data_IF_008498335505
#
_entry.id   IF_008498335505
#
_cell.length_a   1.000
_cell.length_b   1.000
_cell.length_c   1.000
_cell.angle_alpha   90.00
_cell.angle_beta   90.00
_cell.angle_gamma   90.00
#
_symmetry.space_group_name_H-M   'P 1'
#
loop_
_entity.id
_entity.type
_entity.pdbx_description
1 polymer ?
#
# COMPACT_ATOMS: atom_id res chain seq x y z
N UNK A 1 -16.24 7.97 -2.52
CA UNK A 1 -14.90 7.32 -2.09
C UNK A 1 -13.92 5.98 -2.92
N UNK A 2 -12.67 6.81 -3.09
CA UNK A 2 -12.07 5.03 -3.23
C UNK A 2 -10.94 4.57 -2.36
N UNK A 3 -11.13 3.63 -1.67
CA UNK A 3 -9.56 2.86 -0.93
C UNK A 3 -8.78 2.26 -1.16
N UNK A 4 -7.20 2.70 -1.12
CA UNK A 4 -6.40 1.73 -1.66
C UNK A 4 -5.45 1.74 -0.33
N UNK A 5 -4.84 -0.31 -0.87
CA UNK A 5 -4.24 -0.63 -0.40
C UNK A 5 -3.53 -1.47 -0.61
N UNK A 6 -1.96 -0.99 -0.19
CA UNK A 6 -0.65 -1.81 -0.30
C UNK A 6 -0.12 -2.87 0.72
N UNK A 7 -0.90 -3.88 0.62
CA UNK A 7 -1.00 -4.90 1.73
C UNK A 7 0.81 -5.78 2.28
N UNK A 8 0.89 -5.37 3.17
CA UNK A 8 2.03 -6.27 3.89
C UNK A 8 1.96 -6.64 5.37
N UNK A 9 2.71 -7.70 5.38
CA UNK A 9 2.92 -8.26 6.93
C UNK A 9 3.57 -7.60 7.95
N UNK A 10 4.19 -6.53 7.34
CA UNK A 10 4.66 -5.89 8.13
C UNK A 10 4.39 -4.13 8.63
N UNK A 11 4.06 -3.70 7.29
CA UNK A 11 3.68 -2.37 7.10
C UNK A 11 2.40 -2.03 6.09
N UNK A 12 0.65 -2.27 6.65
CA UNK A 12 0.10 -1.96 5.28
C UNK A 12 0.18 -0.43 5.22
N UNK A 13 0.23 0.10 3.84
CA UNK A 13 0.23 1.43 3.58
C UNK A 13 -1.49 1.31 3.09
N UNK A 14 -1.94 2.73 2.87
CA UNK A 14 -3.04 2.76 2.62
C UNK A 14 -3.75 4.59 2.50
N UNK A 15 -4.08 4.28 1.44
CA UNK A 15 -4.88 6.07 1.05
C UNK A 15 -6.66 6.23 0.77
N UNK A 16 -6.87 6.99 0.93
CA UNK A 16 -8.69 7.57 0.56
C UNK A 16 -8.39 8.75 -0.40
N UNK A 17 -9.40 8.53 -1.55
CA UNK A 17 -9.10 9.58 -2.75
C UNK A 17 -10.90 9.39 -2.99
N UNK A 18 -11.04 10.97 -3.37
CA UNK A 18 -12.51 11.05 -4.16
C UNK A 18 -12.43 10.49 -5.72
N UNK A 19 -13.37 10.21 -5.64
CA UNK A 19 -13.40 9.63 -7.58
C UNK A 19 -13.39 10.32 -8.42
N UNK A 20 -12.77 11.85 -7.84
CA UNK A 20 -12.06 12.48 -9.18
C UNK A 20 -10.52 12.15 -8.97
N UNK A 21 -9.81 11.56 -7.92
CA UNK A 21 -8.71 11.07 -7.70
C UNK A 21 -7.77 12.16 -7.00
N UNK A 22 -8.57 13.04 -6.32
CA UNK A 22 -8.36 14.31 -5.46
C UNK A 22 -7.79 13.19 -4.32
N UNK A 23 -6.63 13.02 -3.09
CA UNK A 23 -6.53 12.53 -2.54
C UNK A 23 -6.84 13.45 -1.39
N UNK A 24 -7.64 12.43 0.02
CA UNK A 24 -7.87 13.14 0.74
C UNK A 24 -7.24 12.70 2.60
N UNK A 25 -6.56 11.47 2.28
CA UNK A 25 -6.21 11.11 3.36
C UNK A 25 -5.69 9.89 3.10
N UNK A 26 -4.28 9.90 3.78
CA UNK A 26 -3.30 8.50 3.69
C UNK A 26 -2.28 8.50 4.65
N UNK A 27 -1.92 6.97 5.22
CA UNK A 27 -0.98 6.59 6.23
C UNK A 27 -1.16 5.76 5.75
N UNK A 28 -0.27 4.90 7.18
CA UNK A 28 0.21 3.36 7.41
C UNK A 28 -0.62 2.59 8.46
N UNK A 29 -0.45 1.46 8.56
CA UNK A 29 -0.44 0.35 9.73
C UNK A 29 0.01 -0.40 10.31
N UNK A 30 1.17 -0.12 11.16
CA UNK A 30 2.52 -1.04 11.44
C UNK A 30 1.82 -2.32 12.12
N UNK A 31 2.51 -3.47 11.39
CA UNK A 31 1.98 -4.82 11.93
C UNK A 31 3.22 -5.32 12.32
N UNK A 32 4.60 -4.82 12.26
CA UNK A 32 6.04 -5.55 12.37
C UNK A 32 5.51 -6.19 14.25
N UNK A 33 5.51 -5.48 14.97
CA UNK A 33 5.19 -5.82 16.11
C UNK A 33 4.34 -7.17 16.73
N UNK A 34 3.25 -7.45 15.88
CA UNK A 34 2.18 -8.32 15.63
C UNK A 34 2.40 -9.52 15.17
N UNK A 35 2.37 -10.45 16.36
CA UNK A 35 2.68 -11.88 16.32
C UNK A 35 2.39 -12.57 14.67
N UNK A 36 0.90 -12.62 14.84
CA UNK A 36 0.74 -13.82 13.93
C UNK A 36 -0.12 -13.14 12.89
N UNK A 37 -0.55 -13.85 11.29
CA UNK A 37 -1.36 -13.25 10.25
C UNK A 37 -3.04 -12.87 10.90
N UNK A 38 -3.08 -13.65 11.99
CA UNK A 38 -4.70 -13.06 12.64
C UNK A 38 -4.62 -12.03 13.20
N UNK A 39 -4.13 -12.02 13.99
CA UNK A 39 -4.01 -10.70 15.11
C UNK A 39 -3.66 -9.51 13.68
N UNK A 40 -2.85 -9.84 13.32
CA UNK A 40 -2.39 -9.04 12.29
C UNK A 40 -3.84 -8.20 11.39
N UNK A 41 -4.64 -9.27 11.12
CA UNK A 41 -6.11 -9.22 10.29
C UNK A 41 -6.80 -8.44 11.47
N UNK A 42 -7.21 -8.67 12.45
CA UNK A 42 -7.86 -7.94 13.56
C UNK A 42 -7.91 -6.85 13.85
N UNK A 43 -6.33 -6.08 13.25
CA UNK A 43 -5.60 -5.01 13.44
C UNK A 43 -6.14 -4.01 12.30
N UNK A 44 -6.49 -5.05 11.02
CA UNK A 44 -6.82 -4.66 9.60
C UNK A 44 -8.03 -4.23 9.72
N UNK A 45 -8.96 -5.57 10.03
CA UNK A 45 -10.44 -5.10 10.31
C UNK A 45 -10.76 -4.21 11.13
N UNK A 46 -10.45 -3.76 12.16
CA UNK A 46 -10.85 -2.73 13.43
C UNK A 46 -10.79 -0.80 12.10
N UNK A 47 -9.06 -1.56 11.65
CA UNK A 47 -9.11 -0.23 10.41
C UNK A 47 -10.28 -0.38 9.65
N UNK A 48 -10.40 -1.04 8.86
CA UNK A 48 -11.45 -1.27 8.21
C UNK A 48 -12.89 -0.51 8.51
N UNK A 49 -13.45 -1.43 9.51
CA UNK A 49 -14.72 -0.80 10.40
C UNK A 49 -14.90 0.67 10.71
N UNK A 50 -13.69 1.24 11.32
CA UNK A 50 -13.40 2.69 11.22
C UNK A 50 -13.45 3.63 10.22
N UNK A 51 -13.01 3.20 9.25
CA UNK A 51 -13.35 3.79 7.55
C UNK A 51 -14.52 3.67 7.26
N UNK A 52 -15.06 2.63 7.54
CA UNK A 52 -16.65 2.47 7.12
C UNK A 52 -17.25 3.29 7.47
N UNK A 53 -17.18 3.49 8.85
CA UNK A 53 -18.14 4.34 9.60
C UNK A 53 -17.60 5.75 9.19
N UNK A 54 -17.04 6.12 8.65
CA UNK A 54 -16.62 8.01 8.75
C UNK A 54 -16.55 7.96 6.90
N UNK A 55 -16.35 7.21 6.05
CA UNK A 55 -16.53 7.64 4.58
C UNK A 55 -16.62 6.42 4.19
N UNK A 56 -18.03 7.24 3.03
CA UNK A 56 -18.45 6.13 1.73
C UNK A 56 -17.74 5.53 0.56
N UNK A 57 -17.23 4.46 0.97
CA UNK A 57 -16.22 3.97 0.20
C UNK A 57 -17.02 2.91 -0.92
N UNK A 58 -16.92 3.20 -2.37
CA UNK A 58 -17.61 3.16 -3.34
C UNK A 58 -16.33 2.07 -4.20
N UNK A 59 -15.33 1.98 -4.17
CA UNK A 59 -13.77 1.10 -4.61
C UNK A 59 -13.13 1.31 -4.04
N UNK A 60 -12.24 -0.27 -3.86
CA UNK A 60 -11.26 -0.44 -3.28
C UNK A 60 -10.31 -0.96 -4.31
N UNK A 61 -9.23 -0.45 -4.30
CA UNK A 61 -7.73 -1.34 -4.96
C UNK A 61 -6.77 -1.63 -4.29
N UNK A 62 -6.67 -3.03 -4.35
CA UNK A 62 -5.81 -3.70 -3.32
C UNK A 62 -4.15 -3.92 -4.89
N UNK A 63 -2.96 -3.49 -4.20
CA UNK A 63 -1.82 -3.66 -4.88
C UNK A 63 -1.86 -5.48 -5.15
N UNK A 64 -1.60 -5.52 -6.56
CA UNK A 64 -1.71 -6.90 -7.01
C UNK A 64 -0.39 -7.59 -6.43
N UNK A 65 -0.37 -9.06 -5.79
CA UNK A 65 1.02 -9.93 -5.49
C UNK A 65 1.49 -10.14 -6.42
N UNK A 66 2.86 -9.82 -6.36
CA UNK A 66 4.37 -10.74 -7.27
C UNK A 66 3.42 -12.33 -7.97
N UNK A 67 3.12 -12.47 -8.45
CA UNK A 67 2.68 -13.82 -9.45
C UNK A 67 4.21 -14.41 -9.46
N UNK A 68 4.93 -14.37 -9.37
CA UNK A 68 6.02 -15.17 -9.99
C UNK A 68 7.28 -14.63 -9.09
N UNK A 69 7.68 -16.52 -8.57
CA UNK A 69 9.24 -16.39 -7.55
C UNK A 69 10.63 -15.61 -8.58
N UNK A 70 10.93 -14.73 -8.15
CA UNK A 70 12.23 -13.57 -8.77
C UNK A 70 13.18 -14.41 -7.53
N UNK A 71 14.63 -15.24 -8.10
CA UNK A 71 15.43 -15.34 -7.28
C UNK A 71 16.09 -14.31 -7.14
N UNK A 72 16.50 -13.99 -5.56
CA UNK A 72 17.07 -12.82 -4.86
C UNK A 72 16.34 -11.55 -4.48
N UNK A 73 15.02 -11.54 -4.49
CA UNK A 73 13.87 -10.78 -4.58
C UNK A 73 13.05 -10.86 -3.08
N UNK A 74 12.38 -12.15 -3.10
CA UNK A 74 11.86 -12.96 -1.95
C UNK A 74 12.44 -14.12 -1.81
N UNK A 75 11.85 -14.83 -0.76
CA UNK A 75 11.62 -16.03 -0.50
C UNK A 75 10.65 -16.73 -0.71
N UNK A 76 10.49 -17.88 -1.29
CA UNK A 76 8.95 -18.68 -1.72
C UNK A 76 8.31 -18.20 -0.02
N UNK A 77 9.00 -18.48 0.82
CA UNK A 77 7.94 -18.40 2.15
C UNK A 77 7.26 -17.16 2.43
N UNK A 78 8.28 -16.17 1.96
CA UNK A 78 7.43 -14.73 2.61
C UNK A 78 6.41 -14.26 1.22
N UNK A 79 6.44 -14.93 -0.11
CA UNK A 79 5.63 -14.73 -1.17
C UNK A 79 4.18 -15.35 -0.50
N UNK A 80 4.06 -16.53 -0.34
CA UNK A 80 2.73 -17.51 0.23
C UNK A 80 2.30 -17.25 1.82
N UNK A 81 3.39 -16.19 2.13
CA UNK A 81 2.54 -15.45 3.73
C UNK A 81 1.89 -14.36 3.09
N UNK A 82 2.78 -13.62 2.05
CA UNK A 82 2.04 -12.03 1.67
C UNK A 82 0.79 -12.68 1.25
N UNK A 83 0.79 -13.63 0.08
CA UNK A 83 -0.37 -13.71 -0.58
C UNK A 83 -1.65 -14.37 0.31
N UNK A 84 -1.41 -15.11 1.39
CA UNK A 84 -2.33 -15.68 2.43
C UNK A 84 -2.96 -14.23 3.40
N UNK A 85 -2.30 -13.48 3.57
CA UNK A 85 -2.35 -12.14 4.54
C UNK A 85 -3.25 -11.28 3.31
N UNK A 86 -2.65 -11.22 1.83
CA UNK A 86 -4.19 -10.18 1.04
C UNK A 86 -5.17 -10.99 1.15
N UNK A 87 -5.26 -12.42 0.82
CA UNK A 87 -6.31 -12.83 0.89
C UNK A 87 -7.74 -13.03 2.07
N UNK A 88 -6.95 -13.02 3.36
CA UNK A 88 -7.47 -12.53 4.53
C UNK A 88 -8.29 -11.35 4.20
N UNK A 89 -7.23 -10.03 3.94
CA UNK A 89 -7.23 -8.46 3.90
C UNK A 89 -8.65 -8.35 3.03
N UNK A 90 -8.36 -9.14 2.17
CA UNK A 90 -9.34 -8.76 0.36
C UNK A 90 -10.98 -9.75 1.22
N UNK A 91 -10.92 -10.28 1.99
CA UNK A 91 -12.20 -10.87 2.64
C UNK A 91 -12.59 -9.88 3.36
N UNK A 92 -11.61 -9.43 4.34
CA UNK A 92 -12.38 -8.59 5.32
C UNK A 92 -12.73 -7.24 4.86
N UNK A 93 -12.31 -7.10 3.52
CA UNK A 93 -12.67 -5.59 2.64
C UNK A 93 -14.43 -5.84 2.34
N UNK A 94 -14.21 -7.54 1.43
CA UNK A 94 -15.48 -7.92 1.16
C UNK A 94 -16.33 -8.04 2.41
N UNK A 95 -16.16 -8.46 3.52
CA UNK A 95 -17.13 -8.60 4.64
C UNK A 95 -17.96 -7.02 5.13
N UNK A 96 -16.56 -6.02 5.27
CA UNK A 96 -16.99 -4.78 5.95
C UNK A 96 -17.76 -4.05 4.91
N UNK A 97 -17.19 -3.74 3.30
CA UNK A 97 -17.77 -2.92 2.25
C UNK A 97 -19.14 -3.73 1.66
N UNK A 98 -19.61 -4.93 1.73
CA UNK A 98 -20.19 -5.44 0.89
C UNK A 98 -19.42 -5.50 -0.60
N UNK A 99 -18.14 -5.40 -0.65
CA UNK A 99 -17.35 -4.96 -1.90
C UNK A 99 -16.52 -6.40 -1.96
N UNK A 100 -16.49 -7.29 -3.73
CA UNK A 100 -15.14 -7.23 -3.67
C UNK A 100 -13.84 -6.31 -4.21
N UNK A 101 -12.79 -6.14 -3.44
CA UNK A 101 -11.96 -5.53 -4.27
C UNK A 101 -11.51 -5.45 -5.19
N UNK A 102 -10.80 -5.29 -6.49
CA UNK A 102 -9.88 -5.01 -7.27
C UNK A 102 -8.85 -4.99 -7.05
N UNK A 103 -8.06 -5.67 -7.91
CA UNK A 103 -6.50 -5.91 -7.43
C UNK A 103 -5.67 -5.22 -8.77
N UNK A 104 -4.78 -4.30 -8.48
CA UNK A 104 -4.40 -2.86 -9.16
C UNK A 104 -3.15 -3.80 -9.75
N UNK A 105 -2.25 -4.24 -10.95
CA UNK A 105 -0.66 -4.22 -11.21
C UNK A 105 0.52 -3.44 -11.06
N UNK A 106 1.06 -2.72 -10.76
CA UNK A 106 2.03 -1.59 -9.83
C UNK A 106 2.80 -1.42 -11.52
N UNK A 107 2.72 -2.15 -12.32
CA UNK A 107 3.68 -1.72 -13.44
C UNK A 107 2.30 -1.08 -14.57
N UNK A 108 1.30 -1.87 -14.63
CA UNK A 108 0.16 -1.28 -14.87
C UNK A 108 0.20 0.35 -14.29
N UNK A 109 -0.39 0.00 -13.99
CA UNK A 109 -0.41 1.81 -12.43
C UNK A 109 0.48 2.73 -12.89
N UNK A 110 1.58 2.41 -12.78
CA UNK A 110 3.24 3.42 -13.18
C UNK A 110 2.99 3.89 -14.98
N UNK A 111 2.68 3.25 -15.50
CA UNK A 111 2.64 3.03 -16.98
C UNK A 111 1.27 4.25 -17.26
N UNK A 112 0.15 3.89 -16.68
CA UNK A 112 -0.76 5.07 -16.69
C UNK A 112 -0.61 6.19 -15.77
N UNK A 113 0.12 6.44 -15.26
CA UNK A 113 0.22 7.68 -14.51
C UNK A 113 1.77 8.76 -15.76
N UNK A 114 2.24 7.79 -16.32
CA UNK A 114 3.35 8.41 -17.49
C UNK A 114 4.45 8.17 -16.50
N UNK A 115 4.57 7.31 -15.14
CA UNK A 115 6.03 7.32 -14.69
C UNK A 115 7.13 6.51 -14.73
N UNK A 116 7.92 7.07 -15.53
CA UNK A 116 9.36 6.88 -15.73
C UNK A 116 10.55 6.01 -14.68
N UNK A 117 10.91 4.40 -14.56
CA UNK A 117 11.51 4.26 -13.59
C UNK A 117 13.04 3.92 -14.47
N UNK A 118 13.49 4.96 -14.03
CA UNK A 118 15.14 4.22 -14.40
C UNK A 118 15.94 2.79 -13.42
N UNK A 119 16.47 2.12 -14.36
CA UNK A 119 16.50 0.92 -13.80
C UNK A 119 18.28 0.58 -14.57
N UNK A 120 18.85 -0.29 -13.62
CA UNK A 120 19.91 -0.82 -13.60
C UNK A 120 21.07 0.51 -13.55
N UNK A 121 22.19 0.49 -14.29
CA UNK A 121 23.49 1.36 -14.65
C UNK A 121 22.91 3.23 -15.03
N UNK A 122 21.72 2.92 -14.97
CA UNK A 122 20.83 4.83 -15.79
C UNK A 122 20.09 4.97 -14.42
N UNK A 123 20.53 4.30 -13.48
CA UNK A 123 19.26 4.28 -12.07
C UNK A 123 20.24 4.93 -11.01
N UNK A 124 20.26 6.73 -10.82
CA UNK A 124 20.74 7.27 -9.56
C UNK A 124 20.22 6.67 -8.73
N UNK A 125 18.81 6.62 -8.38
CA UNK A 125 18.16 6.57 -6.85
C UNK A 125 18.02 5.06 -6.91
N UNK A 126 17.28 4.42 -6.01
CA UNK A 126 16.16 3.42 -5.67
C UNK A 126 15.22 3.62 -6.57
N UNK A 127 14.39 2.16 -7.19
CA UNK A 127 12.98 2.55 -7.52
C UNK A 127 12.34 3.21 -6.47
N UNK A 128 12.42 3.04 -5.01
CA UNK A 128 11.39 3.79 -3.93
C UNK A 128 11.41 5.33 -4.44
N UNK A 129 12.79 5.91 -4.03
CA UNK A 129 13.14 6.91 -4.00
C UNK A 129 12.58 7.67 -5.46
N UNK A 130 12.64 6.78 -6.41
CA UNK A 130 12.44 7.65 -7.55
C UNK A 130 10.61 7.80 -7.94
N UNK A 131 9.71 6.58 -7.25
CA UNK A 131 8.46 6.93 -6.82
C UNK A 131 7.80 8.13 -5.76
N UNK A 132 8.72 8.14 -4.69
CA UNK A 132 8.56 9.18 -3.73
C UNK A 132 9.23 10.56 -4.42
N UNK A 133 9.63 10.79 -5.02
CA UNK A 133 10.09 11.94 -6.07
C UNK A 133 8.76 12.33 -6.43
N UNK A 134 7.90 11.38 -7.59
CA UNK A 134 7.36 11.71 -8.34
C UNK A 134 5.98 12.27 -7.49
N UNK A 135 5.62 11.49 -6.46
CA UNK A 135 4.77 11.52 -5.87
C UNK A 135 4.83 12.88 -5.05
N UNK A 136 5.98 13.06 -4.37
CA UNK A 136 6.02 14.49 -3.88
C UNK A 136 5.66 15.38 -4.88
N UNK A 137 5.94 15.51 -6.22
CA UNK A 137 5.64 16.57 -7.00
C UNK A 137 4.03 17.01 -7.16
N UNK A 138 3.50 15.37 -7.34
CA UNK A 138 1.72 15.25 -7.44
C UNK A 138 0.95 15.73 -6.24
N UNK A 139 1.98 15.31 -5.20
CA UNK A 139 1.13 15.97 -3.87
C UNK A 139 1.86 16.86 -3.00
N UNK A 140 2.31 17.83 -3.73
CA UNK A 140 2.92 18.96 -3.41
C UNK A 140 2.80 19.80 -1.95
N UNK A 141 1.45 19.59 -1.67
CA UNK A 141 0.64 20.44 -0.62
C UNK A 141 0.15 19.69 0.57
N UNK A 142 0.66 18.11 0.35
CA UNK A 142 0.75 17.24 1.87
C UNK A 142 1.63 17.43 2.52
N UNK A 143 1.51 17.03 3.97
CA UNK A 143 1.99 17.23 5.09
C UNK A 143 2.67 15.93 5.20
N UNK A 144 3.54 16.05 4.39
CA UNK A 144 4.77 14.45 4.54
C UNK A 144 5.33 13.43 6.27
N UNK A 145 4.70 13.11 6.51
CA UNK A 145 5.09 11.87 7.83
C UNK A 145 6.62 12.27 7.70
N UNK A 146 7.35 12.62 8.45
CA UNK A 146 8.69 12.97 8.30
C UNK A 146 9.05 12.02 9.91
N UNK A 147 10.51 11.40 10.28
CA UNK A 147 10.47 10.60 10.62
C UNK A 147 12.46 11.01 10.87
N UNK A 148 12.42 11.95 12.63
CA UNK A 148 13.75 12.27 12.63
C UNK A 148 14.19 10.62 13.44
N UNK A 149 15.60 10.68 12.66
CA UNK A 149 16.86 9.75 13.10
C UNK A 149 17.37 10.02 13.98
N UNK A 150 17.56 8.69 15.20
CA UNK A 150 18.13 9.03 16.39
C UNK A 150 19.73 9.89 16.24
N UNK A 151 20.52 10.08 14.94
CA UNK A 151 21.75 10.66 14.67
C UNK A 151 21.41 11.96 13.88
N UNK A 152 20.49 12.40 13.96
CA UNK A 152 19.82 14.27 13.41
C UNK A 152 19.65 13.90 11.73
N UNK A 153 20.20 12.94 11.53
CA UNK A 153 19.71 13.11 10.11
C UNK A 153 18.46 13.03 9.61
N UNK A 154 17.44 13.13 8.97
CA UNK A 154 15.99 13.36 8.56
C UNK A 154 16.14 11.98 7.13
N UNK A 155 15.18 11.37 7.48
CA UNK A 155 15.40 10.34 6.43
C UNK A 155 13.45 10.40 5.53
#
# INVERSE_FOLDING_TARGET
>A
MILGLDISTSCTGWCILNTDGTLLKMGYIPLSKVSCLFSKAEVISKFLSDTNLFHEINHIFIEENLQAFRPGLSSAKTLITLARFNGIVSYLCKKEFSMVPDYLNVNSARKSLGIKIARGKKANKSTKDQILDWVSVELVDYDWPTKVLKTGKRK
#
